data_IF_885194105476
#
_entry.id   IF_885194105476
#
_cell.length_a   1.000
_cell.length_b   1.000
_cell.length_c   1.000
_cell.angle_alpha   90.00
_cell.angle_beta   90.00
_cell.angle_gamma   90.00
#
_symmetry.space_group_name_H-M   'P 1'
#
loop_
_entity.id
_entity.type
_entity.pdbx_description
1 polymer ?
#
# COMPACT_ATOMS: atom_id res chain seq x y z
N UNK A 1 18.80 2.11 -15.61
CA UNK A 1 18.24 3.20 -15.34
C UNK A 1 17.05 3.25 -14.39
N UNK A 2 17.02 4.00 -13.25
CA UNK A 2 15.89 3.95 -12.54
C UNK A 2 14.34 5.01 -12.70
N UNK A 3 13.71 4.60 -12.95
CA UNK A 3 12.50 4.72 -13.33
C UNK A 3 11.66 5.53 -12.24
N UNK A 4 11.61 6.47 -11.13
CA UNK A 4 10.95 7.25 -10.32
C UNK A 4 9.72 6.71 -10.35
N UNK A 5 9.23 6.55 -9.23
CA UNK A 5 7.55 5.70 -8.65
C UNK A 5 6.89 6.94 -9.17
N UNK A 6 5.31 6.39 -9.47
CA UNK A 6 4.51 7.61 -9.29
C UNK A 6 4.22 8.51 -8.57
N UNK A 7 3.78 9.74 -8.33
CA UNK A 7 3.76 10.77 -7.34
C UNK A 7 2.01 10.20 -6.09
N UNK A 8 1.69 9.47 -6.88
CA UNK A 8 0.05 8.83 -6.64
C UNK A 8 0.03 7.70 -6.06
N UNK A 9 1.48 6.96 -6.04
CA UNK A 9 1.88 5.57 -5.82
C UNK A 9 2.59 5.60 -4.24
N UNK A 10 1.79 6.38 -3.36
CA UNK A 10 2.74 6.83 -2.12
C UNK A 10 2.12 6.46 -0.97
N UNK A 11 2.87 5.57 -0.08
CA UNK A 11 2.26 5.07 1.53
C UNK A 11 2.34 6.20 2.42
N UNK A 12 1.52 6.55 3.27
CA UNK A 12 1.50 7.43 4.03
C UNK A 12 2.07 6.57 5.27
N UNK A 13 3.32 7.02 5.45
CA UNK A 13 3.86 6.35 7.19
C UNK A 13 3.74 7.95 7.72
N UNK A 14 3.56 6.63 9.38
CA UNK A 14 3.96 8.38 10.09
C UNK A 14 5.26 8.60 11.04
N UNK A 15 5.49 9.54 11.35
CA UNK A 15 6.75 9.98 11.16
C UNK A 15 7.73 8.82 12.18
N UNK A 16 7.09 8.12 13.04
CA UNK A 16 7.73 7.18 13.81
C UNK A 16 8.27 5.89 12.46
N UNK A 17 6.91 5.52 12.33
CA UNK A 17 7.76 4.47 10.81
C UNK A 17 8.51 4.82 9.79
N UNK A 18 7.95 6.19 9.26
CA UNK A 18 8.99 6.75 8.34
C UNK A 18 10.29 7.05 8.67
N UNK A 19 10.79 7.75 9.40
CA UNK A 19 12.20 7.74 9.76
C UNK A 19 12.72 7.89 11.54
N UNK A 20 11.50 7.95 12.60
CA UNK A 20 12.53 8.00 13.59
C UNK A 20 12.55 6.90 14.45
N UNK A 21 11.51 6.31 14.22
CA UNK A 21 11.50 4.85 14.76
C UNK A 21 12.49 3.41 14.04
N UNK A 22 12.73 2.72 15.13
CA UNK A 22 13.60 1.51 15.25
C UNK A 22 13.73 0.78 13.80
N UNK A 23 12.23 0.44 13.76
CA UNK A 23 11.58 -0.14 12.55
C UNK A 23 11.44 0.78 11.37
N UNK A 24 11.63 2.10 11.45
CA UNK A 24 11.42 2.76 10.30
C UNK A 24 12.11 2.49 9.39
N UNK A 25 11.66 3.10 7.98
CA UNK A 25 11.89 2.52 6.53
C UNK A 25 12.98 2.94 6.16
N UNK A 26 13.06 4.46 6.51
CA UNK A 26 14.42 5.02 6.61
C UNK A 26 15.92 4.41 7.19
N UNK A 27 15.62 3.52 8.43
CA UNK A 27 16.21 3.22 9.15
C UNK A 27 16.70 1.95 8.59
N UNK A 28 15.84 0.58 8.06
CA UNK A 28 16.21 -0.49 7.77
C UNK A 28 15.05 -0.73 6.35
N UNK A 29 14.85 -0.34 5.30
CA UNK A 29 13.98 -0.98 4.04
C UNK A 29 13.67 -2.16 4.09
N UNK A 30 14.78 -3.39 4.58
CA UNK A 30 14.59 -4.71 4.25
C UNK A 30 13.78 -4.73 5.55
N UNK A 31 14.41 -5.07 7.02
CA UNK A 31 13.80 -4.94 8.45
C UNK A 31 12.36 -4.24 8.10
N UNK A 32 12.03 -3.34 7.71
CA UNK A 32 11.02 -2.91 7.78
C UNK A 32 9.61 -3.84 6.14
N UNK A 33 10.53 -4.28 5.47
CA UNK A 33 10.01 -5.55 4.31
C UNK A 33 9.63 -6.06 5.23
N UNK A 34 10.52 -7.30 6.24
CA UNK A 34 10.16 -8.30 6.72
C UNK A 34 8.98 -8.11 7.70
N UNK A 35 9.25 -6.80 8.34
CA UNK A 35 8.46 -6.90 9.63
C UNK A 35 6.67 -6.92 8.93
N UNK A 36 6.69 -5.56 7.93
CA UNK A 36 4.94 -4.69 7.55
C UNK A 36 4.70 -5.11 6.19
N UNK A 37 5.79 -6.17 5.58
CA UNK A 37 5.61 -6.76 4.14
C UNK A 37 5.94 -5.79 2.89
N UNK A 38 5.70 -5.78 1.67
CA UNK A 38 6.54 -4.56 0.45
C UNK A 38 5.76 -3.37 0.26
N UNK A 39 6.64 -2.63 -0.37
CA UNK A 39 5.97 -1.45 -0.46
C UNK A 39 4.81 -1.58 -1.30
N UNK A 40 4.94 -2.20 -2.14
CA UNK A 40 3.47 -2.89 -3.08
C UNK A 40 1.92 -3.37 -2.34
N UNK A 41 2.85 -4.17 -1.27
CA UNK A 41 1.37 -4.71 -0.82
C UNK A 41 0.72 -3.95 0.05
N UNK A 42 1.85 -2.79 0.59
CA UNK A 42 1.36 -1.61 1.75
C UNK A 42 0.23 -0.59 0.95
N UNK A 43 0.85 -0.75 -0.22
CA UNK A 43 0.27 0.35 -1.04
C UNK A 43 -0.81 -0.17 -1.83
N UNK A 44 -0.78 -0.93 -1.68
CA UNK A 44 -2.87 -1.75 -2.20
C UNK A 44 -3.21 -1.98 -1.02
N UNK A 45 -2.60 -2.12 0.09
CA UNK A 45 -3.83 -1.86 1.18
C UNK A 45 -4.18 -0.49 1.17
N UNK A 46 -3.51 0.49 0.89
CA UNK A 46 -4.09 1.69 1.24
C UNK A 46 -5.02 1.96 0.48
N UNK A 47 -4.64 1.99 -1.09
CA UNK A 47 -5.54 1.54 -2.18
C UNK A 47 -7.09 0.94 -1.62
N UNK A 48 -7.04 -0.14 -1.45
CA UNK A 48 -8.43 -0.93 -0.64
C UNK A 48 -9.19 -0.02 0.65
N UNK A 49 -8.61 0.70 1.61
CA UNK A 49 -8.79 0.90 2.84
C UNK A 49 -9.66 2.46 2.25
N UNK A 50 -9.11 3.02 1.33
CA UNK A 50 -9.20 3.99 0.33
C UNK A 50 -10.86 3.75 -0.69
N UNK A 51 -11.02 2.33 -0.84
CA UNK A 51 -11.76 2.14 -2.08
C UNK A 51 -11.41 3.09 -3.42
N UNK A 52 -10.65 3.10 -3.48
CA UNK A 52 -10.15 3.91 -4.76
C UNK A 52 -9.99 2.41 -5.72
N UNK A 53 -9.61 1.47 -5.35
CA UNK A 53 -9.76 0.27 -6.16
C UNK A 53 -11.13 -0.17 -6.49
N UNK A 54 -12.33 0.04 -6.07
CA UNK A 54 -13.60 -0.38 -5.78
C UNK A 54 -14.61 0.26 -6.90
N UNK A 55 -15.71 0.09 -6.84
CA UNK A 55 -17.21 0.73 -7.49
C UNK A 55 -16.92 2.19 -7.47
N UNK A 56 -16.94 2.78 -8.34
CA UNK A 56 -16.91 4.73 -7.59
C UNK A 56 -17.95 4.99 -6.68
N UNK A 57 -19.61 4.23 -6.94
CA UNK A 57 -19.89 4.23 -6.12
C UNK A 57 -20.32 3.83 -5.20
N UNK A 58 -19.10 3.83 -4.13
CA UNK A 58 -18.74 3.06 -2.77
C UNK A 58 -19.43 1.93 -2.00
N UNK A 59 -20.12 1.31 -3.01
CA UNK A 59 -20.35 -0.19 -2.56
C UNK A 59 -19.62 -1.32 -2.04
N UNK A 60 -19.54 -2.22 -1.54
CA UNK A 60 -18.61 -3.41 -1.33
C UNK A 60 -18.81 -4.42 -2.06
N UNK A 61 -19.99 -4.38 -2.71
CA UNK A 61 -20.90 -5.66 -3.42
C UNK A 61 -19.84 -5.60 -4.75
N UNK A 62 -18.70 -4.50 -5.62
CA UNK A 62 -18.02 -4.81 -6.77
C UNK A 62 -16.57 -5.56 -6.48
N UNK A 63 -16.44 -6.28 -5.02
CA UNK A 63 -15.32 -7.38 -5.48
C UNK A 63 -15.77 -8.87 -5.76
N UNK A 64 -16.44 -8.87 -5.54
CA UNK A 64 -17.37 -10.21 -5.32
C UNK A 64 -17.85 -11.33 -6.57
N UNK A 65 -18.10 -10.50 -7.36
CA UNK A 65 -18.52 -11.11 -8.72
C UNK A 65 -17.48 -10.71 -10.35
N UNK A 66 -16.51 -11.15 -10.06
CA UNK A 66 -15.43 -10.38 -11.00
C UNK A 66 -14.46 -12.12 -11.02
N UNK A 67 -14.33 -12.27 -10.03
CA UNK A 67 -13.51 -13.98 -9.81
C UNK A 67 -13.99 -15.26 -9.52
N UNK A 68 -15.65 -15.47 -9.97
CA UNK A 68 -16.17 -16.59 -9.89
C UNK A 68 -16.25 -17.03 -11.68
N UNK A 69 -15.42 -16.81 -12.07
CA UNK A 69 -15.71 -16.77 -13.95
C UNK A 69 -14.53 -17.42 -14.65
N UNK A 70 -13.33 -17.90 -14.34
CA UNK A 70 -12.23 -18.14 -14.32
C UNK A 70 -12.37 -19.93 -13.94
#
# INVERSE_FOLDING_TARGET
MGRKASHFETIPLCPEHHRHGPDAYHVSPKGFTEKYGTQRELLQKVQDELNITGCKCGCTSAFNESFSGL
#
